data_IF_611594164967
#
_entry.id   IF_611594164967
#
_cell.length_a   1.000
_cell.length_b   1.000
_cell.length_c   1.000
_cell.angle_alpha   90.00
_cell.angle_beta   90.00
_cell.angle_gamma   90.00
#
_symmetry.space_group_name_H-M   'P 1'
#
loop_
_entity.id
_entity.type
_entity.pdbx_description
1 polymer ?
#
# COMPACT_ATOMS: atom_id res chain seq x y z
N UNK A 1 0.36 -30.86 34.29
CA UNK A 1 1.14 -30.13 34.47
C UNK A 1 0.83 -28.50 34.84
N UNK A 2 0.23 -28.27 35.37
CA UNK A 2 -0.12 -26.87 35.67
C UNK A 2 0.59 -25.75 36.78
N UNK A 3 1.31 -25.30 35.65
CA UNK A 3 2.20 -24.29 36.45
C UNK A 3 3.04 -23.96 35.55
N UNK A 4 3.35 -23.96 34.68
CA UNK A 4 4.69 -23.48 33.10
C UNK A 4 4.56 -21.80 33.56
N UNK A 5 5.51 -21.33 34.30
CA UNK A 5 5.89 -19.34 34.27
C UNK A 5 5.97 -19.28 32.63
N UNK A 6 5.32 -18.02 32.32
CA UNK A 6 5.60 -17.11 31.19
C UNK A 6 6.50 -17.11 31.31
N UNK A 7 7.15 -17.36 30.32
CA UNK A 7 8.85 -16.73 29.90
C UNK A 7 8.39 -14.58 30.15
N UNK A 8 9.51 -14.11 30.66
CA UNK A 8 9.62 -12.94 30.56
C UNK A 8 9.78 -12.09 29.31
N UNK A 9 10.74 -12.90 28.49
CA UNK A 9 10.96 -12.54 27.32
C UNK A 9 10.46 -13.08 26.30
N UNK A 10 9.95 -12.57 25.42
CA UNK A 10 8.91 -13.30 24.45
C UNK A 10 8.22 -12.36 23.27
N UNK A 11 7.71 -12.91 22.40
CA UNK A 11 7.14 -12.09 20.98
C UNK A 11 5.67 -12.58 21.12
N UNK A 12 4.98 -11.68 21.38
CA UNK A 12 3.05 -11.79 21.72
C UNK A 12 2.84 -11.07 19.65
N UNK A 13 2.04 -12.40 19.29
CA UNK A 13 1.86 -12.24 17.90
C UNK A 13 0.31 -12.47 18.09
N UNK A 14 -0.63 -11.06 17.79
CA UNK A 14 -2.27 -11.19 17.56
C UNK A 14 -2.50 -11.19 16.05
N UNK A 15 -2.94 -12.63 15.37
CA UNK A 15 -3.16 -12.58 14.20
C UNK A 15 -4.62 -11.73 14.64
N UNK A 16 -5.36 -10.72 13.66
CA UNK A 16 -6.49 -10.56 14.21
C UNK A 16 -7.17 -10.57 12.42
N UNK A 17 -7.92 -9.76 12.41
CA UNK A 17 -8.86 -10.41 10.69
C UNK A 17 -8.06 -9.45 9.45
N UNK A 18 -8.01 -7.72 9.95
CA UNK A 18 -7.67 -6.93 9.10
C UNK A 18 -6.03 -6.94 9.11
N UNK A 19 -5.18 -7.07 10.62
CA UNK A 19 -3.95 -6.91 10.88
C UNK A 19 -3.77 -8.09 11.91
N UNK A 20 -2.37 -7.85 11.81
CA UNK A 20 -1.34 -8.79 12.70
C UNK A 20 -0.78 -7.83 13.48
N UNK A 21 -0.65 -7.92 14.71
CA UNK A 21 0.10 -7.32 15.19
C UNK A 21 1.07 -7.81 16.64
N UNK A 22 2.50 -7.17 16.00
CA UNK A 22 3.78 -7.69 17.33
C UNK A 22 3.78 -7.27 17.95
N UNK A 23 4.32 -7.95 19.24
CA UNK A 23 4.08 -6.89 20.74
C UNK A 23 5.65 -7.93 21.16
N UNK A 24 7.03 -7.13 21.33
CA UNK A 24 8.02 -7.91 22.08
C UNK A 24 7.96 -7.54 23.42
N UNK A 25 8.01 -8.50 24.13
CA UNK A 25 8.32 -8.31 25.71
C UNK A 25 9.60 -8.75 26.05
N UNK A 26 10.65 -7.80 27.46
CA UNK A 26 11.22 -7.82 27.70
C UNK A 26 11.53 -7.79 29.22
N UNK A 27 11.57 -8.91 30.17
CA UNK A 27 11.86 -8.86 31.28
C UNK A 27 10.35 -8.33 31.93
N UNK A 28 9.33 -8.73 31.14
CA UNK A 28 8.03 -8.44 31.45
C UNK A 28 7.62 -6.83 31.38
N UNK A 29 8.15 -6.39 30.20
CA UNK A 29 7.51 -5.00 29.73
C UNK A 29 7.47 -4.75 28.55
N UNK A 30 6.26 -4.04 27.94
CA UNK A 30 6.26 -4.43 26.40
C UNK A 30 7.84 -2.74 25.89
N UNK A 31 8.50 -3.61 25.04
CA UNK A 31 9.57 -2.69 24.03
C UNK A 31 9.61 -2.23 23.37
N UNK A 32 8.84 -3.15 22.25
CA UNK A 32 8.64 -2.86 20.66
C UNK A 32 6.83 -3.15 20.83
N UNK A 33 6.19 -2.66 19.43
CA UNK A 33 5.11 -2.66 18.92
C UNK A 33 4.91 -2.53 17.81
N UNK A 34 4.18 -3.15 16.58
CA UNK A 34 4.53 -3.20 15.15
C UNK A 34 3.49 -4.16 15.10
N UNK A 35 2.87 -3.18 14.08
CA UNK A 35 1.26 -3.55 13.64
C UNK A 35 1.93 -3.80 11.85
N UNK A 36 1.39 -5.17 11.32
CA UNK A 36 1.38 -5.19 10.14
C UNK A 36 0.27 -5.68 9.81
N UNK A 37 -0.50 -4.64 8.28
CA UNK A 37 -1.63 -4.45 7.62
C UNK A 37 -2.05 -5.69 6.72
N UNK A 38 -2.20 -7.13 7.56
CA UNK A 38 -2.22 -7.89 7.31
C UNK A 38 -2.84 -8.86 7.95
N UNK A 39 -3.91 -10.12 7.73
CA UNK A 39 -5.01 -10.47 8.77
C UNK A 39 -5.37 -11.79 8.23
N UNK A 40 -6.27 -12.68 9.31
CA UNK A 40 -7.04 -13.29 8.32
C UNK A 40 -8.45 -13.21 7.28
N UNK A 41 -8.90 -11.90 7.03
CA UNK A 41 -8.90 -11.26 6.03
C UNK A 41 -8.76 -11.93 4.44
N UNK A 42 -7.80 -11.02 5.03
CA UNK A 42 -6.32 -11.48 3.29
C UNK A 42 -6.15 -12.35 2.61
N UNK A 43 -6.18 -13.32 3.85
CA UNK A 43 -6.26 -15.45 3.49
C UNK A 43 -7.54 -14.97 2.81
N UNK A 44 -8.74 -14.94 3.61
CA UNK A 44 -9.99 -15.13 3.17
C UNK A 44 -10.45 -14.39 1.75
N UNK A 45 -9.74 -13.11 1.14
CA UNK A 45 -9.98 -12.64 0.13
C UNK A 45 -9.15 -13.28 -0.78
N UNK A 46 -7.96 -13.53 -0.34
CA UNK A 46 -7.18 -14.70 -1.60
C UNK A 46 -7.88 -16.20 -2.05
N UNK A 47 -8.20 -16.77 -1.01
CA UNK A 47 -9.66 -18.03 -1.34
C UNK A 47 -10.39 -17.73 -1.88
N UNK A 48 -11.02 -16.69 -1.41
CA UNK A 48 -12.46 -16.17 -2.64
C UNK A 48 -11.75 -16.28 -3.50
N UNK A 49 -11.01 -15.42 -4.52
CA UNK A 49 -10.75 -14.95 -5.35
C UNK A 49 -10.15 -16.36 -6.30
N UNK A 50 -9.15 -17.35 -5.58
CA UNK A 50 -8.64 -18.47 -5.87
C UNK A 50 -9.61 -19.56 -6.54
N UNK A 51 -10.95 -19.83 -5.51
CA UNK A 51 -11.77 -20.89 -5.74
C UNK A 51 -13.21 -20.05 -6.30
N UNK A 52 -12.89 -18.84 -6.92
CA UNK A 52 -14.24 -18.10 -7.12
C UNK A 52 -15.74 -18.35 -6.31
N UNK A 53 -15.86 -18.10 -5.19
CA UNK A 53 -16.54 -18.21 -4.05
C UNK A 53 -16.59 -17.35 -3.38
N UNK A 54 -18.37 -17.08 -2.65
CA UNK A 54 -18.05 -16.08 -1.97
C UNK A 54 -16.57 -15.92 -0.81
N UNK A 55 -16.65 -15.00 0.36
CA UNK A 55 -16.30 -14.47 1.41
C UNK A 55 -16.54 -15.47 2.64
N UNK A 56 -17.77 -15.40 2.62
CA UNK A 56 -18.52 -16.94 3.63
C UNK A 56 -17.84 -17.92 3.49
N UNK A 57 -18.14 -18.48 2.23
CA UNK A 57 -17.89 -19.81 1.69
C UNK A 57 -16.26 -20.31 1.72
N UNK A 58 -15.05 -18.75 1.76
CA UNK A 58 -13.68 -18.94 1.71
C UNK A 58 -13.11 -19.15 3.18
N UNK A 59 -14.26 -18.48 4.23
CA UNK A 59 -14.15 -18.57 5.81
C UNK A 59 -13.93 -19.66 6.28
N UNK A 60 -15.24 -20.58 5.61
CA UNK A 60 -15.53 -21.85 5.69
C UNK A 60 -14.62 -22.62 4.85
N UNK A 61 -13.82 -22.59 4.36
CA UNK A 61 -12.52 -23.54 3.59
C UNK A 61 -11.88 -23.24 4.18
N UNK A 62 -11.08 -22.10 4.79
CA UNK A 62 -9.97 -21.81 5.51
C UNK A 62 -10.04 -22.15 6.42
N UNK A 63 -10.83 -22.17 7.70
CA UNK A 63 -10.83 -22.86 8.42
C UNK A 63 -10.89 -24.72 8.57
N UNK A 64 -11.23 -25.09 7.88
CA UNK A 64 -10.50 -26.90 7.42
C UNK A 64 -9.14 -26.55 6.92
N UNK A 65 -8.69 -25.26 6.51
CA UNK A 65 -7.52 -25.94 5.66
C UNK A 65 -6.32 -26.04 7.03
N UNK A 66 -5.41 -27.03 6.26
CA UNK A 66 -4.04 -26.43 7.29
C UNK A 66 -2.80 -25.58 6.92
N UNK A 67 -1.92 -24.92 8.01
CA UNK A 67 -1.36 -23.87 7.74
C UNK A 67 -0.52 -24.49 6.43
N UNK A 68 0.05 -25.59 5.82
CA UNK A 68 0.75 -25.57 4.82
C UNK A 68 0.03 -25.32 3.99
N UNK A 69 -1.14 -25.44 3.20
CA UNK A 69 -1.68 -25.41 2.35
C UNK A 69 -1.72 -23.53 1.94
N UNK A 70 -1.86 -22.90 3.13
CA UNK A 70 -1.79 -21.42 3.23
C UNK A 70 -0.04 -20.45 3.17
N UNK A 71 0.85 -21.39 3.07
CA UNK A 71 1.87 -21.04 3.59
C UNK A 71 2.68 -20.01 2.92
N UNK A 72 2.60 -19.91 1.61
CA UNK A 72 2.62 -19.12 0.63
C UNK A 72 2.16 -17.71 0.55
N UNK A 73 0.74 -17.88 1.37
CA UNK A 73 0.47 -16.03 1.54
C UNK A 73 0.58 -15.72 3.06
N UNK A 74 1.44 -16.94 3.92
CA UNK A 74 1.85 -16.46 5.30
C UNK A 74 3.29 -15.26 4.64
N UNK A 75 4.01 -15.88 3.92
CA UNK A 75 5.44 -15.71 3.87
C UNK A 75 5.61 -13.61 4.33
N UNK A 76 4.57 -13.51 3.58
CA UNK A 76 5.25 -11.52 3.40
C UNK A 76 5.03 -11.40 4.80
N UNK A 77 4.08 -11.51 6.05
CA UNK A 77 3.69 -11.32 6.85
C UNK A 77 4.82 -12.14 8.08
N UNK A 78 5.15 -12.97 8.11
CA UNK A 78 6.52 -13.61 8.39
C UNK A 78 8.04 -13.23 8.00
N UNK A 79 7.73 -12.50 6.70
CA UNK A 79 8.79 -11.60 6.58
C UNK A 79 9.04 -10.56 7.62
N UNK A 80 8.00 -9.74 7.38
CA UNK A 80 7.32 -8.45 8.27
C UNK A 80 8.20 -8.87 9.81
N UNK A 81 7.31 -10.03 10.37
CA UNK A 81 7.67 -10.15 11.87
C UNK A 81 9.03 -10.57 11.80
N UNK A 82 9.75 -11.46 10.95
CA UNK A 82 11.22 -11.58 11.13
C UNK A 82 12.44 -10.33 11.21
N UNK A 83 11.94 -9.54 9.97
CA UNK A 83 13.11 -8.25 10.50
C UNK A 83 12.50 -7.11 11.29
N UNK A 84 11.20 -7.65 11.80
CA UNK A 84 11.44 -6.61 13.02
C UNK A 84 12.03 -7.37 14.52
N UNK A 85 11.95 -8.78 14.85
CA UNK A 85 12.73 -9.62 15.58
C UNK A 85 14.29 -9.05 15.32
N UNK A 86 14.58 -9.16 13.86
CA UNK A 86 16.40 -8.93 14.19
C UNK A 86 16.82 -7.73 14.23
N UNK A 87 15.66 -6.75 13.89
CA UNK A 87 16.38 -5.20 14.23
C UNK A 87 16.57 -5.01 15.90
N UNK A 88 15.47 -5.58 16.58
CA UNK A 88 15.15 -5.38 18.17
C UNK A 88 16.64 -6.47 18.70
N UNK A 89 16.17 -7.64 18.31
CA UNK A 89 18.04 -8.56 18.54
C UNK A 89 19.53 -7.55 18.24
N UNK A 90 19.70 -6.90 17.11
CA UNK A 90 20.62 -6.34 16.90
C UNK A 90 20.78 -4.68 17.44
N UNK A 91 19.76 -4.73 18.48
CA UNK A 91 19.50 -3.07 19.37
C UNK A 91 20.24 -3.81 20.44
N UNK A 92 19.52 -4.34 21.13
CA UNK A 92 19.52 -5.03 22.89
C UNK A 92 20.34 -6.43 22.70
N UNK A 93 20.90 -6.78 21.75
CA UNK A 93 21.96 -8.14 21.84
C UNK A 93 21.31 -9.16 22.99
N UNK A 94 20.02 -9.02 22.74
CA UNK A 94 19.63 -10.49 23.43
C UNK A 94 18.72 -11.09 22.49
N UNK A 95 18.41 -12.39 22.40
CA UNK A 95 17.38 -13.11 21.59
C UNK A 95 16.53 -13.61 22.31
N UNK A 96 15.16 -13.23 21.35
CA UNK A 96 13.54 -13.92 22.00
C UNK A 96 13.96 -15.14 21.73
N UNK A 97 13.62 -16.38 22.67
CA UNK A 97 13.50 -17.89 22.43
C UNK A 97 11.85 -18.01 22.26
N UNK A 98 10.87 -17.69 23.29
CA UNK A 98 9.20 -17.74 23.04
C UNK A 98 8.46 -17.07 22.06
N UNK A 99 7.46 -17.34 21.17
CA UNK A 99 6.63 -16.34 20.75
C UNK A 99 5.25 -17.36 21.79
N UNK A 100 4.15 -16.14 21.67
CA UNK A 100 3.03 -16.83 21.83
C UNK A 100 2.11 -15.83 20.73
N UNK A 101 1.13 -17.05 19.83
CA UNK A 101 0.79 -16.31 18.65
C UNK A 101 -0.92 -16.34 19.44
N UNK A 102 -1.76 -15.03 19.20
CA UNK A 102 -2.79 -15.22 19.68
C UNK A 102 -4.04 -14.82 18.58
N UNK A 103 -4.92 -14.32 19.15
CA UNK A 103 -6.18 -13.59 18.01
C UNK A 103 -7.12 -14.82 17.33
N UNK A 104 -7.75 -13.84 16.59
CA UNK A 104 -9.03 -15.08 15.57
C UNK A 104 -8.58 -15.97 14.71
N UNK A 105 -7.18 -15.38 13.43
CA UNK A 105 -6.09 -16.20 12.63
C UNK A 105 -5.57 -17.15 13.54
N UNK A 106 -5.14 -17.32 14.64
CA UNK A 106 -4.28 -18.47 15.33
C UNK A 106 -5.31 -19.69 15.61
N UNK A 107 -6.63 -19.50 15.37
CA UNK A 107 -7.25 -20.79 15.19
C UNK A 107 -6.96 -21.53 13.90
N UNK A 108 -6.27 -20.99 12.63
CA UNK A 108 -5.57 -21.85 12.11
C UNK A 108 -4.65 -23.04 12.59
N UNK A 109 -5.12 -24.28 11.67
CA UNK A 109 -4.73 -25.66 12.88
C UNK A 109 -3.14 -25.35 12.06
N UNK A 110 -2.57 -25.88 13.34
CA UNK A 110 -0.95 -26.04 13.15
C UNK A 110 -0.36 -24.08 13.54
N UNK A 111 -1.04 -23.05 12.65
CA UNK A 111 -0.29 -22.00 12.67
C UNK A 111 0.70 -21.19 13.77
N UNK A 112 0.08 -21.68 14.49
CA UNK A 112 1.19 -21.22 16.35
C UNK A 112 2.26 -21.95 16.36
N UNK A 113 2.26 -23.29 16.23
CA UNK A 113 3.60 -23.62 15.36
C UNK A 113 4.07 -23.73 14.42
N UNK A 114 3.77 -23.26 13.33
CA UNK A 114 4.56 -22.82 12.35
C UNK A 114 4.76 -21.79 11.84
N UNK A 115 4.45 -20.49 12.98
CA UNK A 115 4.99 -19.27 12.50
C UNK A 115 6.26 -19.38 13.99
N UNK A 116 6.34 -19.71 15.39
CA UNK A 116 7.12 -19.81 15.91
C UNK A 116 8.18 -20.72 14.85
N UNK A 117 7.96 -21.47 14.24
CA UNK A 117 9.36 -22.45 13.44
C UNK A 117 9.80 -21.61 12.55
N UNK A 118 9.06 -20.81 11.84
CA UNK A 118 9.43 -19.78 10.92
C UNK A 118 10.95 -18.80 11.25
N UNK A 119 10.02 -18.14 13.15
CA UNK A 119 10.85 -17.06 13.26
C UNK A 119 11.72 -17.69 14.21
N UNK A 120 11.83 -18.77 14.12
CA UNK A 120 13.30 -19.03 15.16
C UNK A 120 12.59 -19.42 16.70
N UNK A 121 11.28 -19.09 17.03
CA UNK A 121 10.95 -19.30 18.68
C UNK A 121 10.22 -20.34 18.58
N UNK A 122 10.32 -20.57 20.15
CA UNK A 122 9.32 -21.84 20.84
C UNK A 122 7.60 -21.34 21.00
N UNK A 123 7.15 -22.20 20.83
CA UNK A 123 5.62 -21.53 20.51
C UNK A 123 5.25 -22.09 22.58
N UNK A 124 5.05 -20.87 23.12
CA UNK A 124 3.83 -20.63 24.37
C UNK A 124 2.30 -21.07 24.15
N UNK A 125 2.16 -22.34 24.56
CA UNK A 125 0.74 -23.25 24.50
C UNK A 125 -0.63 -22.42 24.74
N UNK A 126 -1.88 -23.20 24.22
CA UNK A 126 -2.83 -21.58 23.94
C UNK A 126 -3.51 -22.12 25.70
N UNK A 127 -2.55 -22.32 26.45
CA UNK A 127 -2.92 -23.25 28.06
C UNK A 127 -2.30 -22.18 29.35
N UNK A 128 -1.03 -21.51 28.54
CA UNK A 128 -0.31 -21.07 29.34
C UNK A 128 -0.41 -19.26 29.09
N UNK A 129 -1.62 -18.50 28.25
CA UNK A 129 -2.14 -17.17 28.33
C UNK A 129 -2.76 -16.47 28.90
N UNK A 130 -3.61 -17.25 29.59
CA UNK A 130 -4.61 -16.26 30.59
C UNK A 130 -5.08 -16.86 32.00
N UNK A 131 -4.50 -16.44 33.46
CA UNK A 131 -4.80 -17.03 34.43
C UNK A 131 -4.77 -16.02 35.69
N UNK A 132 -4.71 -16.69 36.68
CA UNK A 132 -4.23 -15.76 37.69
C UNK A 132 -3.06 -15.63 38.20
N UNK A 133 -2.03 -16.19 37.22
CA UNK A 133 -0.90 -16.52 37.17
C UNK A 133 -0.03 -15.78 36.06
N UNK A 134 -0.69 -14.93 35.17
CA UNK A 134 -0.42 -14.53 33.86
C UNK A 134 0.63 -13.03 34.29
N UNK A 135 1.27 -12.68 33.68
CA UNK A 135 2.65 -11.63 34.08
C UNK A 135 1.83 -9.90 33.74
N UNK A 136 2.08 -9.20 34.25
CA UNK A 136 1.16 -8.09 33.96
C UNK A 136 1.45 -7.43 32.68
N UNK A 137 2.66 -7.48 32.25
CA UNK A 137 3.18 -7.28 31.30
C UNK A 137 2.65 -7.90 30.21
N UNK A 138 2.34 -9.00 30.30
CA UNK A 138 1.79 -10.39 29.11
C UNK A 138 0.35 -9.36 28.47
N UNK A 139 -0.74 -9.13 29.96
CA UNK A 139 -2.11 -8.48 29.97
C UNK A 139 -1.90 -6.78 29.10
N UNK A 140 -0.94 -6.24 29.39
CA UNK A 140 -0.43 -5.17 28.83
C UNK A 140 -0.16 -5.26 27.31
N UNK A 141 1.33 -5.87 27.17
CA UNK A 141 1.43 -6.07 25.64
C UNK A 141 0.53 -6.91 24.64
N UNK A 142 -0.54 -7.91 25.06
CA UNK A 142 -2.12 -8.36 24.39
C UNK A 142 -2.91 -7.11 24.50
N UNK A 143 -3.34 -6.30 25.32
CA UNK A 143 -4.03 -5.30 25.24
C UNK A 143 -3.85 -4.07 24.07
N UNK A 144 -2.23 -4.41 24.42
CA UNK A 144 -1.79 -2.99 23.17
C UNK A 144 -1.72 -3.68 21.76
N UNK A 145 -1.86 -5.21 21.54
CA UNK A 145 -1.75 -5.69 20.70
C UNK A 145 -3.13 -5.83 20.11
N UNK A 146 -3.92 -5.50 20.56
CA UNK A 146 -5.60 -5.92 20.13
C UNK A 146 -6.18 -4.78 20.09
N UNK A 147 -5.54 -3.61 20.57
CA UNK A 147 -5.78 -1.73 21.12
C UNK A 147 -6.76 -1.27 19.58
N UNK A 148 -7.70 -0.94 19.72
CA UNK A 148 -8.32 -0.66 17.95
C UNK A 148 -7.89 0.78 17.54
N UNK A 149 -7.23 1.54 18.39
CA UNK A 149 -6.98 3.23 18.14
C UNK A 149 -5.64 2.98 18.20
N UNK A 150 -4.22 1.95 18.17
CA UNK A 150 -3.25 2.34 18.00
C UNK A 150 -2.44 2.30 16.25
N UNK A 151 -3.48 2.44 15.75
CA UNK A 151 -3.68 2.93 13.81
C UNK A 151 -4.60 3.48 13.46
N UNK A 152 -4.27 4.80 13.11
CA UNK A 152 -6.20 5.62 12.31
C UNK A 152 -5.12 5.62 11.40
N UNK A 153 -5.31 5.30 10.20
CA UNK A 153 -5.38 5.45 8.60
C UNK A 153 -6.06 7.24 8.79
N UNK A 154 -5.25 8.10 9.13
CA UNK A 154 -6.06 9.13 8.46
C UNK A 154 -6.36 9.73 6.87
N UNK A 155 -7.12 8.96 6.74
CA UNK A 155 -7.99 9.50 5.25
C UNK A 155 -9.01 10.38 5.83
N UNK A 156 -8.46 11.77 5.22
CA UNK A 156 -9.54 12.89 5.47
C UNK A 156 -9.77 13.08 3.75
N UNK A 157 -10.95 12.78 3.40
CA UNK A 157 -11.44 13.03 2.29
C UNK A 157 -12.31 14.37 2.13
N UNK A 158 -11.39 15.14 1.81
CA UNK A 158 -12.28 16.61 1.32
C UNK A 158 -13.43 16.26 -0.08
N UNK A 159 -13.92 16.58 0.55
CA UNK A 159 -15.37 17.05 -0.49
C UNK A 159 -15.15 17.99 -1.14
N UNK A 160 -14.82 18.07 -2.47
CA UNK A 160 -14.71 19.59 -2.80
C UNK A 160 -15.89 19.86 -4.00
N UNK A 161 -16.89 20.73 -3.64
CA UNK A 161 -17.63 21.40 -4.27
C UNK A 161 -17.85 21.35 -5.92
N UNK A 162 -19.26 21.05 -5.54
CA UNK A 162 -20.03 21.32 -7.05
C UNK A 162 -19.66 23.25 -7.40
N UNK A 163 -19.94 23.20 -8.75
CA UNK A 163 -20.13 24.47 -9.34
C UNK A 163 -19.73 24.89 -10.21
N UNK A 164 -20.22 25.66 -11.40
CA UNK A 164 -19.95 26.62 -12.38
C UNK A 164 -19.37 25.63 -13.66
N UNK A 165 -19.63 26.22 -14.87
CA UNK A 165 -20.63 27.42 -15.59
C UNK A 165 -20.45 27.14 -16.39
N UNK A 166 -21.87 26.86 -17.32
CA UNK A 166 -21.90 27.37 -19.16
C UNK A 166 -21.76 28.98 -19.40
N UNK A 167 -20.81 29.19 -20.43
CA UNK A 167 -20.53 30.46 -21.68
C UNK A 167 -20.65 30.19 -22.81
N UNK A 168 -21.74 31.28 -23.28
CA UNK A 168 -21.80 31.50 -24.85
C UNK A 168 -21.02 32.37 -25.58
N UNK A 169 -19.68 32.58 -25.98
CA UNK A 169 -19.77 33.46 -26.89
C UNK A 169 -18.41 33.63 -28.00
N UNK A 170 -18.32 32.73 -29.05
CA UNK A 170 -17.63 33.19 -29.94
C UNK A 170 -18.13 33.03 -31.55
N UNK A 171 -17.96 34.19 -32.03
CA UNK A 171 -18.45 34.14 -33.68
C UNK A 171 -19.16 34.80 -34.64
N UNK A 172 -18.80 35.88 -34.10
CA UNK A 172 -19.41 37.10 -35.46
C UNK A 172 -19.20 37.01 -36.77
N UNK A 173 -19.72 37.14 -37.85
CA UNK A 173 -20.06 37.97 -38.56
C UNK A 173 -19.11 37.30 -40.30
N UNK A 174 -19.93 36.73 -41.56
CA UNK A 174 -19.74 37.16 -42.67
C UNK A 174 -21.25 37.67 -43.29
N UNK A 175 -21.19 38.68 -43.51
CA UNK A 175 -22.15 39.56 -44.52
C UNK A 175 -22.31 38.91 -46.12
N UNK A 176 -23.03 38.70 -46.45
CA UNK A 176 -23.65 39.80 -47.83
C UNK A 176 -24.59 39.18 -48.58
N UNK A 177 -25.57 40.86 -48.63
CA UNK A 177 -26.67 40.59 -50.58
C UNK A 177 -27.86 40.05 -50.04
N UNK A 178 -29.27 40.92 -50.09
CA UNK A 178 -30.26 41.03 -50.25
C UNK A 178 -30.16 40.92 -51.84
N UNK A 179 -31.05 39.72 -52.24
CA UNK A 179 -31.67 40.56 -53.87
C UNK A 179 -33.01 39.93 -53.99
N UNK A 180 -34.28 41.22 -54.32
CA UNK A 180 -35.30 41.31 -53.93
C UNK A 180 -36.23 39.56 -54.74
N UNK A 181 -36.88 38.90 -53.83
CA UNK A 181 -37.38 37.68 -53.84
C UNK A 181 -39.34 38.38 -54.10
N UNK A 182 -39.24 37.24 -55.54
CA UNK A 182 -41.09 37.65 -55.60
C UNK A 182 -41.74 37.22 -54.44
N UNK A 183 -42.74 37.73 -54.14
CA UNK A 183 -44.06 36.48 -53.78
C UNK A 183 -44.06 35.32 -53.60
N UNK A 184 -44.05 34.66 -54.97
CA UNK A 184 -44.36 33.27 -55.61
C UNK A 184 -42.63 32.51 -54.86
N UNK A 185 -41.74 33.30 -54.91
CA UNK A 185 -40.16 32.64 -54.82
C UNK A 185 -40.47 32.58 -53.40
N UNK A 186 -40.64 33.31 -52.71
CA UNK A 186 -41.15 33.40 -50.99
C UNK A 186 -41.90 32.40 -50.80
N UNK A 187 -42.73 31.77 -51.14
CA UNK A 187 -43.87 30.47 -50.38
C UNK A 187 -42.71 29.47 -51.69
N UNK A 188 -42.10 29.31 -52.20
CA UNK A 188 -41.15 28.08 -53.10
C UNK A 188 -39.84 28.04 -51.67
N UNK A 189 -39.41 29.69 -51.20
CA UNK A 189 -38.46 29.61 -50.46
C UNK A 189 -38.81 28.63 -49.07
N UNK A 190 -40.26 29.42 -48.27
CA UNK A 190 -41.06 29.10 -47.58
C UNK A 190 -41.44 27.22 -47.33
N UNK A 191 -41.67 26.43 -48.78
CA UNK A 191 -41.65 25.16 -48.52
C UNK A 191 -40.43 24.36 -48.86
N UNK A 192 -39.61 25.21 -49.28
CA UNK A 192 -37.72 24.64 -49.38
C UNK A 192 -36.82 24.75 -48.34
N UNK A 193 -38.04 25.97 -47.56
CA UNK A 193 -36.69 25.75 -45.90
C UNK A 193 -37.72 24.90 -44.92
N UNK A 194 -38.95 24.74 -45.22
CA UNK A 194 -39.64 23.76 -44.42
C UNK A 194 -39.11 22.18 -45.02
N UNK A 195 -39.07 21.46 -46.50
CA UNK A 195 -38.50 20.53 -46.79
C UNK A 195 -36.49 20.57 -45.83
N UNK A 196 -36.49 21.28 -45.88
CA UNK A 196 -34.87 22.10 -45.69
C UNK A 196 -34.69 21.55 -44.08
N UNK A 197 -36.03 22.11 -43.55
CA UNK A 197 -36.37 21.83 -41.72
C UNK A 197 -36.61 20.51 -41.27
N UNK A 198 -37.21 19.82 -41.88
CA UNK A 198 -37.87 18.65 -42.10
C UNK A 198 -36.71 17.51 -42.37
N UNK A 199 -35.81 18.00 -43.36
CA UNK A 199 -34.43 17.05 -43.88
C UNK A 199 -33.36 17.11 -42.95
N UNK A 200 -33.55 18.31 -41.80
CA UNK A 200 -32.21 18.76 -40.66
C UNK A 200 -32.92 17.82 -39.94
N UNK A 201 -34.13 18.32 -39.41
CA UNK A 201 -34.65 17.43 -38.16
C UNK A 201 -34.67 15.64 -38.66
N UNK A 202 -35.40 15.02 -39.67
CA UNK A 202 -34.50 13.71 -39.99
C UNK A 202 -33.37 13.26 -40.02
N UNK A 203 -32.11 14.36 -40.29
CA UNK A 203 -31.18 14.08 -40.47
C UNK A 203 -30.34 14.12 -38.78
N UNK A 204 -30.72 14.89 -38.07
CA UNK A 204 -30.88 15.08 -36.74
C UNK A 204 -31.28 14.12 -35.77
N UNK A 205 -32.41 13.67 -36.49
CA UNK A 205 -32.96 12.38 -35.49
C UNK A 205 -32.29 11.02 -35.87
N UNK A 206 -32.23 10.65 -36.89
CA UNK A 206 -31.13 9.85 -37.79
C UNK A 206 -29.97 9.82 -36.96
N UNK A 207 -28.86 10.87 -36.60
CA UNK A 207 -27.80 11.07 -35.84
C UNK A 207 -28.12 10.85 -34.64
N UNK A 208 -29.04 11.38 -33.85
CA UNK A 208 -29.33 11.32 -32.46
C UNK A 208 -29.10 9.69 -32.31
N UNK A 209 -30.12 9.23 -32.55
CA UNK A 209 -30.92 7.64 -32.89
C UNK A 209 -29.49 6.93 -33.15
N UNK A 210 -29.05 7.15 -34.13
CA UNK A 210 -27.48 5.99 -34.93
C UNK A 210 -26.67 6.22 -33.23
N UNK A 211 -26.03 7.63 -33.15
CA UNK A 211 -25.37 7.83 -31.89
C UNK A 211 -25.49 7.06 -31.21
N UNK A 212 -27.06 6.95 -30.20
CA UNK A 212 -27.25 6.69 -29.20
C UNK A 212 -27.18 4.97 -29.03
N UNK A 213 -27.38 4.53 -30.45
CA UNK A 213 -27.31 3.18 -30.65
C UNK A 213 -25.63 2.69 -30.54
N UNK A 214 -24.41 3.47 -31.66
CA UNK A 214 -23.47 3.51 -31.07
C UNK A 214 -22.52 3.37 -29.65
N UNK A 215 -23.27 4.53 -29.22
CA UNK A 215 -22.71 4.63 -27.77
C UNK A 215 -23.45 3.29 -26.65
N UNK A 216 -24.30 2.82 -26.45
CA UNK A 216 -25.08 2.05 -26.07
C UNK A 216 -24.13 0.37 -26.39
N UNK A 217 -23.91 0.43 -28.21
CA UNK A 217 -22.87 -0.53 -28.59
C UNK A 217 -21.60 -0.90 -27.86
N UNK A 218 -21.31 0.40 -27.60
CA UNK A 218 -19.93 0.65 -27.15
C UNK A 218 -19.86 0.41 -26.07
N UNK A 219 -20.70 1.21 -25.63
CA UNK A 219 -20.85 0.53 -23.73
C UNK A 219 -21.36 -0.74 -23.42
N UNK A 220 -21.74 -1.21 -23.99
CA UNK A 220 -22.09 -2.74 -23.73
C UNK A 220 -20.61 -3.39 -24.28
N UNK A 221 -20.25 -3.16 -24.92
CA UNK A 221 -18.92 -3.82 -25.70
C UNK A 221 -17.92 -3.34 -24.47
N UNK A 222 -17.63 -2.51 -23.72
CA UNK A 222 -16.53 -1.48 -22.72
C UNK A 222 -16.79 -2.73 -21.51
N UNK A 223 -18.24 -2.62 -21.42
CA UNK A 223 -18.87 -3.79 -19.73
C UNK A 223 -18.36 -5.09 -20.40
N UNK A 224 -18.83 -5.67 -21.43
CA UNK A 224 -18.85 -7.09 -21.97
C UNK A 224 -16.90 -7.42 -21.52
N UNK A 225 -16.18 -6.23 -21.81
CA UNK A 225 -14.56 -6.59 -21.88
C UNK A 225 -13.93 -6.63 -20.70
N UNK A 226 -15.00 -5.87 -20.05
CA UNK A 226 -14.35 -4.95 -18.27
C UNK A 226 -14.98 -6.40 -17.34
N UNK A 227 -16.44 -7.36 -17.62
CA UNK A 227 -16.74 -8.05 -17.07
C UNK A 227 -15.88 -9.86 -17.54
N UNK A 228 -14.64 -9.64 -18.67
CA UNK A 228 -14.45 -10.75 -19.17
C UNK A 228 -13.10 -10.78 -18.11
N UNK A 229 -12.56 -9.32 -18.14
CA UNK A 229 -11.09 -9.14 -17.69
C UNK A 229 -11.28 -8.91 -16.00
N UNK A 230 -11.89 -8.15 -15.18
CA UNK A 230 -12.29 -7.62 -14.27
C UNK A 230 -13.46 -8.53 -13.18
N UNK A 231 -14.50 -9.19 -13.67
CA UNK A 231 -15.70 -9.59 -13.11
C UNK A 231 -16.96 -8.67 -13.35
N UNK A 232 -17.81 -8.78 -12.62
CA UNK A 232 -19.02 -8.28 -12.76
C UNK A 232 -18.61 -7.50 -11.32
N UNK A 233 -19.02 -5.71 -11.50
CA UNK A 233 -19.39 -4.95 -10.69
C UNK A 233 -18.73 -3.63 -11.24
N UNK A 234 -18.11 -2.92 -12.30
CA UNK A 234 -18.69 -1.42 -12.95
C UNK A 234 -19.74 -1.26 -13.29
N UNK A 235 -20.11 -0.03 -12.55
CA UNK A 235 -21.00 0.81 -13.15
C UNK A 235 -21.07 1.28 -14.26
N UNK A 236 -22.14 1.09 -15.34
CA UNK A 236 -22.23 1.79 -17.10
C UNK A 236 -21.51 2.95 -16.85
N UNK A 237 -20.39 3.21 -17.71
CA UNK A 237 -19.49 4.63 -17.85
C UNK A 237 -18.36 4.18 -17.18
N UNK A 238 -18.29 4.01 -16.02
CA UNK A 238 -16.66 3.99 -14.74
C UNK A 238 -16.05 3.00 -14.94
N UNK A 239 -16.32 1.87 -16.11
CA UNK A 239 -15.56 0.96 -16.44
C UNK A 239 -13.55 0.93 -16.23
N UNK A 240 -13.43 2.29 -17.33
CA UNK A 240 -12.12 2.53 -17.45
C UNK A 240 -11.38 3.14 -15.92
N UNK A 241 -12.28 3.57 -15.48
CA UNK A 241 -11.14 4.35 -14.38
C UNK A 241 -11.09 3.40 -13.45
N UNK A 242 -12.17 2.41 -13.03
CA UNK A 242 -12.12 1.05 -12.22
C UNK A 242 -11.16 0.02 -12.55
N UNK A 243 -11.30 0.04 -13.85
CA UNK A 243 -10.29 -0.74 -14.77
C UNK A 243 -8.68 -0.27 -14.49
N UNK A 244 -8.05 1.26 -14.59
CA UNK A 244 -7.18 1.89 -14.40
C UNK A 244 -6.73 1.46 -12.97
N UNK A 245 -7.58 1.50 -12.29
CA UNK A 245 -7.79 1.82 -10.65
C UNK A 245 -7.19 0.43 -10.39
N UNK A 246 -7.79 -1.06 -10.87
CA UNK A 246 -7.70 -2.04 -10.28
C UNK A 246 -6.01 -2.76 -10.68
N UNK A 247 -5.77 -2.21 -11.98
CA UNK A 247 -4.48 -2.21 -12.78
C UNK A 247 -3.36 -1.70 -12.10
N UNK A 248 -3.81 -0.49 -11.30
CA UNK A 248 -2.51 0.31 -10.50
C UNK A 248 -2.55 -0.21 -9.00
N UNK A 249 -3.86 -1.30 -8.36
CA UNK A 249 -3.38 -1.68 -7.17
C UNK A 249 -2.84 -2.87 -7.37
N UNK A 250 -2.97 -3.41 -8.23
CA UNK A 250 -2.19 -4.70 -8.94
C UNK A 250 -0.68 -4.52 -9.18
N UNK A 251 -0.57 -3.52 -9.82
CA UNK A 251 1.08 -3.08 -9.84
C UNK A 251 1.43 -2.33 -9.06
N UNK A 252 0.72 -1.93 -7.69
CA UNK A 252 1.19 -1.56 -6.38
C UNK A 252 1.76 -2.69 -5.62
N UNK A 253 0.81 -3.80 -5.89
CA UNK A 253 0.75 -5.21 -5.09
C UNK A 253 2.03 -5.95 -6.05
N UNK A 254 2.56 -5.54 -6.98
CA UNK A 254 3.14 -6.55 -8.03
C UNK A 254 4.58 -5.71 -7.60
N UNK A 255 4.74 -4.17 -6.99
CA UNK A 255 5.80 -3.73 -6.95
C UNK A 255 6.52 -4.06 -5.97
N UNK A 256 5.64 -4.50 -4.52
CA UNK A 256 6.02 -4.96 -3.54
C UNK A 256 6.68 -6.67 -3.44
N UNK A 257 5.96 -7.55 -4.45
CA UNK A 257 6.12 -8.71 -5.19
C UNK A 257 7.90 -9.15 -5.78
N UNK A 258 7.96 -7.88 -7.03
CA UNK A 258 8.57 -8.49 -7.65
C UNK A 258 10.03 -8.04 -8.00
N UNK A 259 10.31 -7.29 -6.83
CA UNK A 259 11.60 -6.59 -6.50
C UNK A 259 12.49 -6.20 -7.59
N UNK A 260 12.29 -6.26 -9.15
CA UNK A 260 12.65 -5.80 -10.04
C UNK A 260 12.63 -4.00 -10.73
N UNK A 261 12.61 -3.30 -9.15
CA UNK A 261 12.99 -2.11 -9.19
C UNK A 261 13.85 -1.82 -7.79
N UNK A 262 15.42 -2.02 -8.46
CA UNK A 262 16.75 -1.34 -7.32
C UNK A 262 16.65 -3.06 -5.82
N UNK A 263 17.61 -3.72 -6.27
CA UNK A 263 18.27 -4.59 -4.83
C UNK A 263 18.60 -3.86 -4.50
N UNK A 264 18.23 -3.80 -3.10
CA UNK A 264 18.40 -2.53 -1.63
C UNK A 264 19.67 -2.66 -1.50
N UNK A 265 20.61 -4.12 -1.74
CA UNK A 265 21.55 -4.74 -1.60
C UNK A 265 22.67 -3.64 -2.94
N UNK A 266 22.32 -3.53 -3.90
CA UNK A 266 22.74 -3.11 -4.81
C UNK A 266 22.93 -1.51 -4.65
N UNK A 267 21.90 -0.98 -4.01
CA UNK A 267 21.94 0.86 -3.38
C UNK A 267 22.53 0.64 -2.36
N UNK A 268 22.54 -0.26 -1.47
CA UNK A 268 23.97 -0.34 -0.45
C UNK A 268 25.17 -0.30 -1.01
N UNK A 269 25.80 -0.97 -2.03
CA UNK A 269 26.94 -1.62 -2.20
C UNK A 269 27.05 -0.26 -3.02
N UNK A 270 26.38 1.07 -3.64
CA UNK A 270 27.01 1.75 -4.45
C UNK A 270 27.10 3.18 -3.04
N UNK A 271 26.22 3.00 -2.60
CA UNK A 271 26.64 4.20 -1.11
C UNK A 271 27.75 3.68 -0.54
N UNK A 272 28.00 2.46 0.16
CA UNK A 272 29.42 2.52 0.48
C UNK A 272 30.69 2.80 -0.81
N UNK A 273 30.45 2.72 -2.21
CA UNK A 273 31.89 3.15 -2.55
C UNK A 273 31.80 5.02 -2.34
N UNK A 274 31.08 5.37 -2.09
CA UNK A 274 31.08 6.84 -2.56
C UNK A 274 31.04 7.88 -0.74
N UNK A 275 31.53 6.61 0.05
CA UNK A 275 32.12 7.18 1.81
C UNK A 275 33.30 7.51 1.69
N UNK A 276 33.61 8.72 2.22
CA UNK A 276 35.47 9.05 2.15
C UNK A 276 36.19 7.80 3.05
N UNK A 277 37.27 7.27 2.68
CA UNK A 277 37.96 6.51 3.11
C UNK A 277 38.42 7.62 4.66
N UNK A 278 38.28 6.50 5.46
CA UNK A 278 38.33 6.60 6.89
C UNK A 278 37.66 7.42 8.16
N UNK A 279 36.17 7.89 7.31
CA UNK A 279 35.15 8.23 7.75
C UNK A 279 33.87 6.95 8.55
N UNK A 280 33.86 6.96 9.66
CA UNK A 280 33.34 5.79 10.56
C UNK A 280 31.82 6.09 10.08
N UNK A 281 31.31 5.13 9.23
CA UNK A 281 29.37 5.09 8.91
C UNK A 281 28.73 4.26 9.35
N UNK A 282 28.37 3.95 10.22
CA UNK A 282 26.96 2.70 10.64
C UNK A 282 25.70 3.44 9.99
N UNK A 283 25.27 2.57 9.17
CA UNK A 283 24.13 2.58 8.61
C UNK A 283 22.92 2.05 9.64
N UNK A 284 21.91 2.79 10.08
CA UNK A 284 20.42 2.74 10.83
C UNK A 284 19.46 1.52 10.21
N UNK A 285 19.22 3.12 8.99
CA UNK A 285 18.01 2.58 8.55
C UNK A 285 18.83 3.26 7.03
N UNK A 286 17.80 2.54 5.89
CA UNK A 286 17.79 3.01 4.63
C UNK A 286 16.26 2.55 4.28
N UNK A 287 15.37 4.06 3.74
CA UNK A 287 14.16 3.92 2.87
C UNK A 287 14.36 4.65 1.76
N UNK A 288 14.17 3.21 0.21
CA UNK A 288 14.47 3.63 -0.63
C UNK A 288 12.77 4.11 -1.18
N UNK A 289 12.58 5.06 -1.45
CA UNK A 289 10.69 5.42 -2.02
C UNK A 289 10.75 6.15 -3.35
N UNK A 290 10.91 4.87 -4.50
CA UNK A 290 11.12 5.22 -5.50
C UNK A 290 12.41 6.00 -6.52
N UNK A 291 12.54 7.37 -6.46
CA UNK A 291 13.74 7.78 -6.35
C UNK A 291 14.22 8.53 -5.33
N UNK A 292 13.94 8.36 -4.65
CA UNK A 292 14.40 9.49 -3.53
C UNK A 292 14.98 8.05 -2.32
N UNK A 293 16.20 8.16 -1.57
CA UNK A 293 16.39 7.38 -0.88
C UNK A 293 16.80 8.70 0.64
N UNK A 294 16.17 8.02 1.45
CA UNK A 294 16.13 8.18 3.01
C UNK A 294 17.74 6.97 3.87
N UNK A 295 18.44 7.98 4.13
CA UNK A 295 19.56 7.26 5.12
C UNK A 295 19.46 8.29 6.66
N UNK A 296 19.29 6.78 7.36
CA UNK A 296 19.79 7.14 9.12
C UNK A 296 21.04 6.31 9.31
N UNK A 297 22.19 7.93 9.47
CA UNK A 297 23.68 7.00 9.60
C UNK A 297 24.33 7.56 11.17
N UNK A 298 25.17 6.94 11.57
CA UNK A 298 26.26 7.56 12.64
C UNK A 298 27.20 7.85 11.98
N UNK A 299 27.98 8.82 13.27
CA UNK A 299 29.37 8.97 13.02
C UNK A 299 29.79 9.23 14.11
N UNK A 300 30.86 10.03 13.86
CA UNK A 300 31.47 10.15 15.53
C UNK A 300 32.21 11.83 15.48
N UNK A 301 31.42 12.13 14.41
CA UNK A 301 31.89 13.83 14.67
C UNK A 301 31.13 14.77 13.69
N UNK A 302 30.62 15.81 13.64
CA UNK A 302 29.75 16.89 13.10
C UNK A 302 30.25 17.25 11.75
N UNK A 303 32.29 16.96 12.20
CA UNK A 303 33.00 17.51 11.07
C UNK A 303 32.57 15.91 9.93
N UNK A 304 32.75 15.14 10.47
CA UNK A 304 32.69 13.95 9.35
C UNK A 304 31.17 13.61 9.00
N UNK A 305 29.86 14.31 9.34
CA UNK A 305 28.88 14.32 8.67
C UNK A 305 29.23 15.75 7.68
N UNK A 306 29.85 16.60 7.91
CA UNK A 306 29.75 17.38 6.59
C UNK A 306 30.84 16.85 5.53
N UNK A 307 31.84 16.21 5.90
CA UNK A 307 32.61 15.38 4.58
C UNK A 307 31.74 14.03 3.90
N UNK A 308 30.87 13.47 4.72
CA UNK A 308 30.10 12.41 3.87
C UNK A 308 29.02 13.53 2.88
N UNK A 309 28.51 14.60 3.48
CA UNK A 309 27.42 15.54 2.67
C UNK A 309 28.43 15.69 1.68
N UNK A 310 29.72 16.10 1.79
CA UNK A 310 30.59 16.55 0.57
C UNK A 310 30.69 15.94 -0.69
N UNK A 311 31.07 14.70 0.01
CA UNK A 311 30.85 13.57 -1.12
C UNK A 311 30.12 13.03 -1.74
N UNK A 312 28.95 12.98 -1.04
CA UNK A 312 27.92 12.50 -2.00
C UNK A 312 27.12 14.33 -3.10
N UNK A 313 27.62 15.23 -2.43
CA UNK A 313 27.19 16.23 -3.66
C UNK A 313 28.48 16.21 -5.02
N UNK A 314 29.60 15.91 -4.36
CA UNK A 314 30.51 15.72 -5.46
C UNK A 314 30.61 14.83 -6.63
N UNK A 315 29.62 13.49 -6.03
CA UNK A 315 28.61 12.96 -7.32
C UNK A 315 27.74 13.23 -7.90
N UNK A 316 27.99 13.19 -9.33
CA UNK A 316 27.23 13.66 -10.95
C UNK A 316 25.77 12.75 -10.37
N UNK A 317 26.19 11.16 -9.75
CA UNK A 317 24.96 10.41 -9.92
C UNK A 317 23.41 10.74 -8.84
N UNK A 318 24.11 11.64 -7.09
CA UNK A 318 23.46 12.25 -6.82
C UNK A 318 22.65 13.39 -6.95
N UNK A 319 21.73 13.70 -6.70
CA UNK A 319 20.45 14.89 -7.16
C UNK A 319 20.11 15.18 -5.75
N UNK A 320 20.08 16.56 -4.95
CA UNK A 320 18.96 16.68 -3.69
C UNK A 320 19.69 16.24 -2.65
N UNK A 321 21.06 15.98 -2.40
CA UNK A 321 21.28 16.07 -1.37
C UNK A 321 21.21 16.74 -0.39
N UNK A 322 20.48 16.44 1.12
CA UNK A 322 19.97 17.19 1.89
C UNK A 322 20.46 16.29 3.58
N UNK A 323 21.02 17.22 4.25
CA UNK A 323 21.00 16.55 5.79
C UNK A 323 19.90 17.24 6.90
N UNK A 324 19.47 16.61 7.24
CA UNK A 324 18.31 16.55 8.60
C UNK A 324 18.75 15.91 9.94
N UNK A 325 18.10 16.35 11.22
CA UNK A 325 18.08 15.87 12.33
C UNK A 325 19.65 15.30 12.88
N UNK A 326 20.61 16.01 12.45
CA UNK A 326 21.87 16.07 13.02
C UNK A 326 21.83 16.31 14.79
N UNK A 327 22.19 14.83 15.51
CA UNK A 327 22.27 15.10 17.07
C UNK A 327 23.29 14.46 17.41
N UNK A 328 23.60 14.57 18.71
CA UNK A 328 24.54 13.85 19.75
C UNK A 328 23.43 12.46 19.57
N UNK A 329 24.38 12.10 19.69
CA UNK A 329 24.12 10.52 20.10
C UNK A 329 23.84 9.84 21.36
N UNK A 330 23.34 8.63 21.82
CA UNK A 330 23.10 8.16 23.07
C UNK A 330 24.77 7.89 23.84
N UNK A 331 25.58 7.84 22.96
CA UNK A 331 27.31 7.19 23.40
C UNK A 331 27.81 8.11 23.68
N UNK A 332 29.25 7.93 23.49
CA UNK A 332 30.32 9.15 23.40
C UNK A 332 30.63 9.39 22.29
N UNK A 333 30.93 10.28 21.30
CA UNK A 333 31.64 10.24 20.48
C UNK A 333 30.88 9.38 19.23
N UNK A 334 29.22 9.55 19.48
CA UNK A 334 28.36 9.58 18.69
C UNK A 334 27.47 10.34 17.89
N UNK A 335 27.68 10.99 16.11
CA UNK A 335 26.61 11.54 16.27
C UNK A 335 25.75 11.26 15.05
N UNK A 336 24.65 11.20 15.28
CA UNK A 336 23.34 10.91 14.26
C UNK A 336 23.00 11.95 13.59
N UNK A 337 22.91 11.65 11.79
CA UNK A 337 22.36 11.84 11.05
C UNK A 337 21.51 11.83 9.98
N UNK A 338 20.43 12.26 9.39
CA UNK A 338 19.56 11.68 8.29
C UNK A 338 20.38 12.38 7.24
N UNK A 339 20.50 11.93 6.25
CA UNK A 339 20.58 11.94 5.02
C UNK A 339 19.68 11.62 3.46
N UNK A 340 18.90 12.37 3.25
CA UNK A 340 18.13 12.66 1.64
C UNK A 340 18.76 12.66 0.88
N UNK A 341 18.56 11.93 -0.25
CA UNK A 341 19.18 12.47 -1.91
C UNK A 341 18.45 11.28 -2.63
N UNK A 342 17.96 11.64 -3.78
CA UNK A 342 17.88 11.60 -5.22
C UNK A 342 18.97 11.03 -6.52
N UNK A 343 18.51 9.98 -6.44
CA UNK A 343 18.98 9.64 -7.85
C UNK A 343 18.38 9.57 -9.58
N UNK A 344 18.92 10.38 -9.93
CA UNK A 344 18.40 9.96 -11.57
C UNK A 344 18.96 9.37 -12.09
N UNK A 345 17.54 8.42 -12.94
CA UNK A 345 18.18 7.30 -13.62
C UNK A 345 17.91 7.72 -15.11
N UNK A 346 19.05 7.14 -15.65
CA UNK A 346 19.24 7.30 -17.26
C UNK A 346 18.05 6.64 -18.19
#
# INVERSE_FOLDING_TARGET
EEGAQVPGDMAIIDVGASKTTLCLVHEGRPVLLRTVLWGGNHLTYALAARYACSFAEAERRKRAMAVQEVDAWLAPVLKELRVSLHAYEGTVHQRLTHCWVSGGGSKLRELSGHMAHQLGLHPVGPRQGFGSSCPRAFSIAFGLAIHPNIVRPRWKSRLVGSGLALDFKAGSDAALATTDVSKQDRRLALWGGLILAVLALVDLSVRVLLKDSTVKDLQRGLQAQYEQTFGAGASPGEELDQGRYRVLQVEKGLSIVDGTRYNVLAGLAELVKHVPPGVPLKVRELTIDGTSIHLEGETTTFDAVDKIKQAFVADETFHDVSISDTRVGAVPNQVVFRLTYTVQRP
#
